data_IF_329092970921
#
_entry.id   IF_329092970921
#
_cell.length_a   1.000
_cell.length_b   1.000
_cell.length_c   1.000
_cell.angle_alpha   90.00
_cell.angle_beta   90.00
_cell.angle_gamma   90.00
#
_symmetry.space_group_name_H-M   'P 1'
#
loop_
_entity.id
_entity.type
_entity.pdbx_description
1 polymer ?
#
# COMPACT_ATOMS: atom_id res chain seq x y z
N UNK A 1 -4.06 -28.64 -7.26
CA UNK A 1 -5.21 -27.77 -8.19
C UNK A 1 -4.58 -26.94 -9.07
N UNK A 2 -4.74 -27.24 -10.76
CA UNK A 2 -3.86 -26.46 -11.79
C UNK A 2 -5.15 -25.33 -11.85
N UNK A 3 -4.57 -24.30 -12.05
CA UNK A 3 -4.91 -23.15 -12.37
C UNK A 3 -4.80 -22.22 -13.47
N UNK A 4 -5.51 -21.97 -14.65
CA UNK A 4 -5.24 -21.10 -15.69
C UNK A 4 -5.49 -19.63 -15.86
N UNK A 5 -5.15 -18.80 -15.74
CA UNK A 5 -5.09 -17.43 -16.15
C UNK A 5 -5.21 -16.57 -17.38
N UNK A 6 -5.62 -15.45 -17.44
CA UNK A 6 -5.58 -14.67 -18.67
C UNK A 6 -4.42 -14.80 -19.55
N UNK A 7 -4.38 -14.95 -20.91
CA UNK A 7 -3.05 -14.96 -21.18
C UNK A 7 -1.91 -16.38 -21.31
N UNK A 8 -2.93 -17.14 -21.00
CA UNK A 8 -2.38 -18.67 -20.87
C UNK A 8 -1.56 -19.28 -19.23
N UNK A 9 -1.38 -18.30 -18.68
CA UNK A 9 -0.58 -18.43 -17.10
C UNK A 9 -1.28 -19.48 -16.64
N UNK A 10 -0.40 -20.75 -16.07
CA UNK A 10 -0.48 -21.76 -15.69
C UNK A 10 -0.07 -21.45 -14.28
N UNK A 11 -0.88 -21.64 -12.73
CA UNK A 11 -0.16 -21.47 -11.74
C UNK A 11 -0.66 -23.02 -11.16
N UNK A 12 0.24 -23.45 -10.07
CA UNK A 12 -0.78 -24.65 -9.03
C UNK A 12 -0.83 -24.03 -7.71
N UNK A 13 -2.34 -23.92 -6.82
CA UNK A 13 -1.93 -23.87 -5.98
C UNK A 13 -0.98 -25.24 -5.01
N UNK A 14 -0.42 -24.50 -4.37
CA UNK A 14 0.75 -25.30 -3.36
C UNK A 14 0.79 -25.15 -1.44
N UNK A 15 -0.48 -24.38 -1.30
CA UNK A 15 -0.70 -24.15 -0.09
C UNK A 15 -2.03 -23.35 0.16
N UNK A 16 -2.33 -22.73 1.39
CA UNK A 16 -2.79 -22.37 2.04
C UNK A 16 -2.63 -21.76 3.15
N UNK A 17 -2.93 -20.59 3.25
CA UNK A 17 -2.71 -19.37 4.76
C UNK A 17 -3.87 -19.21 5.10
N UNK A 18 -4.34 -19.04 6.07
CA UNK A 18 -5.82 -18.75 6.36
C UNK A 18 -6.85 -18.32 4.82
N UNK A 19 -7.43 -17.39 4.93
CA UNK A 19 -8.09 -17.18 3.63
C UNK A 19 -7.58 -16.60 2.34
N UNK A 20 -6.04 -16.83 2.55
CA UNK A 20 -5.21 -16.82 1.27
C UNK A 20 -4.31 -18.00 0.49
N UNK A 21 -4.35 -17.95 -0.70
CA UNK A 21 -4.01 -19.13 -1.44
C UNK A 21 -2.35 -18.73 -2.20
N UNK A 22 -1.63 -19.89 -1.37
CA UNK A 22 0.03 -20.02 -1.79
C UNK A 22 -0.25 -20.44 -3.21
N UNK A 23 0.56 -19.75 -4.30
CA UNK A 23 0.71 -20.20 -5.83
C UNK A 23 1.23 -20.46 -6.23
N UNK A 24 2.19 -21.51 -6.69
CA UNK A 24 3.43 -21.75 -7.53
C UNK A 24 2.80 -21.23 -8.93
N UNK A 25 3.48 -20.19 -9.74
CA UNK A 25 3.20 -20.16 -11.29
C UNK A 25 4.44 -21.25 -12.17
N UNK A 26 3.79 -21.86 -13.01
CA UNK A 26 4.81 -22.42 -14.15
C UNK A 26 4.84 -21.85 -15.41
N UNK A 27 6.44 -22.30 -15.34
CA UNK A 27 7.25 -21.35 -16.28
C UNK A 27 8.94 -21.00 -15.98
N UNK A 28 9.25 -20.06 -16.40
CA UNK A 28 10.77 -19.06 -16.35
C UNK A 28 10.35 -17.59 -16.16
N UNK A 29 9.44 -17.34 -16.20
CA UNK A 29 8.64 -16.04 -15.88
C UNK A 29 8.76 -15.81 -14.28
N UNK A 30 9.21 -14.34 -13.70
CA UNK A 30 8.94 -13.76 -12.44
C UNK A 30 7.32 -13.34 -12.63
N UNK A 31 7.06 -13.07 -11.09
CA UNK A 31 5.52 -12.93 -10.76
C UNK A 31 5.52 -11.51 -11.28
N UNK A 32 6.20 -10.85 -11.38
CA UNK A 32 6.28 -9.17 -12.02
C UNK A 32 6.39 -9.28 -13.20
N UNK A 33 7.11 -9.83 -14.12
CA UNK A 33 7.21 -9.93 -15.41
C UNK A 33 5.06 -10.47 -16.19
N UNK A 34 4.85 -11.14 -15.37
CA UNK A 34 3.38 -11.78 -15.61
C UNK A 34 2.31 -11.25 -15.21
N UNK A 35 2.76 -10.22 -14.34
CA UNK A 35 1.90 -8.47 -13.85
C UNK A 35 2.03 -7.64 -14.80
N UNK A 36 3.22 -7.40 -15.36
CA UNK A 36 3.63 -6.40 -16.14
C UNK A 36 2.82 -6.52 -17.62
N UNK A 37 2.62 -7.61 -17.94
CA UNK A 37 1.91 -7.99 -19.32
C UNK A 37 0.71 -8.37 -19.29
N UNK A 38 -0.02 -9.33 -18.34
CA UNK A 38 -1.14 -9.21 -17.88
C UNK A 38 -2.20 -8.58 -16.45
N UNK A 39 -1.39 -7.96 -16.37
CA UNK A 39 -1.93 -7.12 -14.86
C UNK A 39 -2.99 -6.17 -15.18
N UNK A 40 -4.42 -6.21 -14.95
CA UNK A 40 -5.03 -4.63 -14.68
C UNK A 40 -5.10 -4.11 -13.01
N UNK A 41 -4.76 -3.28 -13.57
CA UNK A 41 -4.88 -2.19 -12.23
C UNK A 41 -6.53 -1.86 -11.62
N UNK A 42 -6.44 -2.85 -10.19
CA UNK A 42 -7.88 -2.95 -9.50
C UNK A 42 -8.21 -1.61 -9.60
N UNK A 43 -9.28 -1.25 -9.71
CA UNK A 43 -10.18 -0.25 -9.58
C UNK A 43 -11.12 -0.75 -8.17
N UNK A 44 -11.00 -0.07 -7.11
CA UNK A 44 -11.95 0.08 -6.34
C UNK A 44 -13.59 -0.55 -6.57
N UNK A 45 -13.86 -1.43 -5.69
CA UNK A 45 -15.20 -1.79 -6.38
C UNK A 45 -16.58 -0.86 -6.68
N UNK A 46 -16.57 0.33 -6.17
CA UNK A 46 -17.43 1.46 -6.68
C UNK A 46 -17.01 2.19 -7.53
N UNK A 47 -16.16 1.76 -8.77
CA UNK A 47 -15.96 2.14 -9.62
C UNK A 47 -16.68 1.53 -10.79
N UNK A 48 -17.51 1.37 -11.60
CA UNK A 48 -18.18 0.57 -12.56
C UNK A 48 -17.94 0.64 -14.11
N UNK A 49 -16.67 0.87 -14.21
CA UNK A 49 -15.54 1.03 -15.81
C UNK A 49 -14.26 0.11 -15.65
N UNK A 50 -14.22 -0.87 -16.60
CA UNK A 50 -12.38 -0.63 -16.72
C UNK A 50 -11.91 0.23 -16.62
N UNK A 51 -10.23 -0.08 -15.93
CA UNK A 51 -9.14 0.85 -15.73
C UNK A 51 -9.06 1.59 -17.55
N UNK A 52 -8.77 2.76 -17.50
CA UNK A 52 -7.91 2.97 -18.48
C UNK A 52 -6.71 3.47 -18.51
N UNK A 53 -5.73 3.83 -19.41
CA UNK A 53 -4.51 4.89 -19.34
C UNK A 53 -4.33 5.40 -18.59
N UNK A 54 -5.37 6.40 -18.05
CA UNK A 54 -4.99 7.30 -17.83
C UNK A 54 -5.47 7.18 -15.89
N UNK A 55 -6.21 6.02 -15.34
CA UNK A 55 -6.26 5.64 -14.58
C UNK A 55 -4.90 5.58 -13.64
N UNK A 56 -4.01 4.96 -14.90
CA UNK A 56 -2.59 4.28 -14.19
C UNK A 56 -1.59 5.42 -13.66
N UNK A 57 -1.95 6.15 -14.22
CA UNK A 57 -1.53 7.73 -14.12
C UNK A 57 -2.00 8.42 -12.93
N UNK A 58 -3.21 8.12 -12.32
CA UNK A 58 -3.57 8.78 -11.19
C UNK A 58 -3.58 7.77 -9.96
N UNK A 59 -3.44 6.76 -10.58
CA UNK A 59 -3.30 5.53 -9.21
C UNK A 59 -1.79 5.20 -9.05
N UNK A 60 -0.96 5.32 -9.77
CA UNK A 60 0.24 6.06 -9.58
C UNK A 60 0.65 7.53 -8.46
N UNK A 61 0.31 7.60 -7.69
CA UNK A 61 0.76 8.77 -6.56
C UNK A 61 1.92 9.13 -6.95
N UNK A 62 2.26 10.27 -6.61
CA UNK A 62 3.84 10.97 -6.20
C UNK A 62 4.63 10.76 -5.12
N UNK A 63 3.65 9.70 -5.07
CA UNK A 63 4.28 8.92 -3.39
C UNK A 63 4.55 7.51 -3.61
N UNK A 64 4.16 6.66 -4.60
CA UNK A 64 4.79 5.38 -5.45
C UNK A 64 5.97 5.26 -5.79
N UNK A 65 6.89 5.22 -4.84
CA UNK A 65 8.32 4.58 -4.76
C UNK A 65 8.55 2.64 -5.00
N UNK A 66 7.56 2.28 -4.86
CA UNK A 66 7.66 0.85 -4.63
C UNK A 66 7.11 0.22 -5.52
N UNK A 67 7.16 -1.04 -6.60
CA UNK A 67 6.35 -1.64 -7.48
C UNK A 67 5.68 -3.00 -6.42
N UNK A 68 4.47 -2.38 -6.97
CA UNK A 68 3.55 -3.20 -6.08
C UNK A 68 2.58 -2.62 -5.36
N UNK A 69 2.76 -1.22 -5.53
CA UNK A 69 1.92 -0.45 -4.21
C UNK A 69 0.26 -0.36 -4.90
N UNK A 70 -0.46 -1.31 -4.59
CA UNK A 70 -2.30 -1.84 -4.72
C UNK A 70 -2.73 -0.63 -4.55
N UNK A 71 -2.66 0.32 -3.58
CA UNK A 71 -3.25 1.11 -3.32
C UNK A 71 -2.76 2.74 -2.82
N UNK A 72 -3.20 3.44 -3.52
CA UNK A 72 -2.82 4.87 -3.68
C UNK A 72 -3.96 5.31 -2.03
N UNK A 73 -3.01 6.37 -1.72
CA UNK A 73 -3.83 6.67 -0.19
C UNK A 73 -4.87 7.81 -0.97
N UNK A 74 -6.30 7.74 -0.65
CA UNK A 74 -6.96 8.93 -1.25
C UNK A 74 -6.85 9.91 -1.19
N UNK A 75 -6.33 10.53 -0.11
CA UNK A 75 -6.00 11.35 0.56
C UNK A 75 -4.70 11.68 -0.67
N UNK A 76 -4.07 11.28 -0.63
CA UNK A 76 -2.47 11.16 -1.82
C UNK A 76 -2.58 11.64 -3.43
N UNK A 77 -4.40 11.58 -4.10
CA UNK A 77 -4.85 12.02 -5.26
C UNK A 77 -4.89 13.18 -5.32
N UNK A 78 -5.17 13.98 -4.06
CA UNK A 78 -5.18 15.20 -4.29
C UNK A 78 -4.04 16.15 -4.48
N UNK A 79 -2.76 15.14 -4.36
CA UNK A 79 -1.35 16.12 -4.52
C UNK A 79 -0.35 15.74 -5.43
N UNK A 80 -0.48 17.39 -6.55
CA UNK A 80 0.67 17.00 -7.45
C UNK A 80 1.82 17.65 -7.43
N UNK A 81 2.86 17.16 -8.43
CA UNK A 81 4.10 17.26 -8.24
C UNK A 81 4.39 18.96 -8.00
N UNK A 82 3.74 19.48 -8.76
CA UNK A 82 3.58 21.62 -9.08
C UNK A 82 3.03 21.92 -7.31
N UNK A 83 2.51 21.23 -6.55
CA UNK A 83 1.57 21.44 -5.16
C UNK A 83 2.68 21.16 -4.54
N UNK A 84 3.34 19.70 -4.16
CA UNK A 84 4.36 19.53 -3.66
C UNK A 84 4.95 20.59 -3.25
N UNK A 85 6.30 20.80 -5.10
CA UNK A 85 7.07 21.92 -5.31
C UNK A 85 6.50 23.68 -4.77
N UNK A 86 5.10 24.36 -4.59
CA UNK A 86 4.74 25.20 -4.19
C UNK A 86 4.84 25.40 -2.73
N UNK A 87 4.57 24.15 -2.04
CA UNK A 87 4.60 23.97 -0.64
C UNK A 87 5.90 23.94 0.16
N UNK A 88 6.65 23.24 -1.12
CA UNK A 88 8.14 23.48 -0.33
C UNK A 88 8.61 24.79 -0.73
N UNK A 89 8.44 25.57 -2.03
CA UNK A 89 9.03 26.84 -1.41
C UNK A 89 8.55 27.71 -0.84
N UNK A 90 7.56 27.52 -0.03
CA UNK A 90 6.52 27.95 1.18
C UNK A 90 7.45 27.83 2.08
N UNK A 91 8.42 27.15 2.21
CA UNK A 91 9.26 26.23 3.53
C UNK A 91 8.51 25.08 3.98
N UNK A 92 7.29 24.87 3.60
CA UNK A 92 6.72 23.50 4.06
C UNK A 92 8.04 22.07 4.13
N UNK A 93 8.22 21.20 4.76
CA UNK A 93 9.05 20.46 5.35
C UNK A 93 8.29 19.13 4.98
N UNK A 94 8.66 18.30 4.15
CA UNK A 94 8.36 16.50 3.70
C UNK A 94 8.74 15.75 4.75
N UNK A 95 8.25 14.61 5.12
CA UNK A 95 8.56 13.23 5.55
C UNK A 95 7.74 12.57 5.10
N UNK A 96 7.98 11.25 5.14
CA UNK A 96 7.74 10.29 4.35
C UNK A 96 7.24 8.98 5.35
N UNK A 97 6.02 8.38 5.62
CA UNK A 97 6.16 6.55 6.05
C UNK A 97 6.03 6.26 5.00
N UNK A 98 6.29 4.72 5.15
CA UNK A 98 5.96 3.32 4.42
C UNK A 98 4.19 2.44 5.05
N UNK A 99 3.10 2.45 4.55
CA UNK A 99 2.59 1.44 4.98
C UNK A 99 2.13 0.45 3.95
N UNK A 100 2.81 -0.61 4.34
CA UNK A 100 2.45 -2.31 4.35
C UNK A 100 1.47 -2.66 4.03
N UNK A 101 0.57 -2.65 3.34
CA UNK A 101 -1.03 -3.45 3.84
C UNK A 101 -1.15 -4.33 2.93
N UNK A 102 -1.62 -5.56 3.42
CA UNK A 102 -1.83 -6.92 3.32
C UNK A 102 -3.09 -7.01 2.49
N UNK A 103 -2.68 -8.14 1.32
CA UNK A 103 -4.06 -8.63 0.91
C UNK A 103 -5.91 -8.65 1.31
N UNK A 104 -5.61 -8.83 2.83
CA UNK A 104 -6.61 -8.22 3.54
C UNK A 104 -7.42 -6.94 3.57
N UNK A 105 -6.63 -6.16 3.15
CA UNK A 105 -7.26 -4.41 3.45
C UNK A 105 -8.25 -4.03 2.18
N UNK A 106 -8.68 -5.12 1.06
CA UNK A 106 -9.73 -5.61 0.22
C UNK A 106 -10.79 -6.22 0.68
N UNK A 107 -10.45 -6.63 2.04
CA UNK A 107 -11.82 -7.62 1.99
C UNK A 107 -13.20 -6.93 2.89
N UNK A 108 -13.99 -7.34 1.81
CA UNK A 108 -15.14 -6.58 2.55
C UNK A 108 -15.54 -6.93 4.31
N UNK A 109 -15.74 -6.40 4.95
CA UNK A 109 -16.69 -5.96 6.32
C UNK A 109 -17.59 -7.18 6.09
N UNK A 110 -17.58 -8.45 6.91
CA UNK A 110 -18.36 -9.84 6.50
C UNK A 110 -19.27 -9.48 8.14
N UNK A 111 -18.93 -8.88 8.39
CA UNK A 111 -19.27 -9.05 10.41
C UNK A 111 -20.31 -7.73 10.16
N UNK A 112 -22.07 -8.13 11.06
CA UNK A 112 -22.70 -6.91 11.68
C UNK A 112 -22.26 -6.00 12.33
N UNK A 113 -21.34 -6.39 13.52
CA UNK A 113 -21.06 -5.35 14.52
C UNK A 113 -19.24 -5.39 14.02
N UNK A 114 -19.16 -3.81 14.35
CA UNK A 114 -17.57 -3.46 13.66
C UNK A 114 -16.77 -4.06 14.45
N UNK A 115 -17.34 -4.30 15.99
CA UNK A 115 -16.42 -4.54 17.19
C UNK A 115 -15.82 -6.11 16.81
N UNK A 116 -16.42 -6.80 15.96
CA UNK A 116 -16.28 -8.25 15.91
C UNK A 116 -15.65 -8.16 14.48
N UNK A 117 -15.00 -7.35 13.78
CA UNK A 117 -14.85 -7.16 12.81
C UNK A 117 -12.42 -7.48 12.77
N UNK A 118 -12.45 -8.71 12.83
CA UNK A 118 -10.64 -8.61 12.71
C UNK A 118 -9.99 -7.95 11.63
N UNK A 119 -9.51 -6.43 11.96
CA UNK A 119 -8.64 -6.44 10.95
C UNK A 119 -7.28 -6.98 10.94
N UNK A 120 -6.88 -7.12 9.70
CA UNK A 120 -5.17 -7.96 9.37
C UNK A 120 -4.34 -6.82 9.85
N UNK A 121 -3.51 -7.50 10.30
CA UNK A 121 -2.00 -6.50 10.89
C UNK A 121 -1.37 -6.08 9.66
N UNK A 122 -1.15 -4.64 9.47
CA UNK A 122 -0.54 -3.80 8.88
C UNK A 122 0.92 -3.56 9.15
N UNK A 123 1.75 -3.80 8.41
CA UNK A 123 3.02 -3.23 8.66
C UNK A 123 3.30 -1.60 8.02
N UNK A 124 4.29 -0.53 8.78
CA UNK A 124 4.89 0.78 8.66
C UNK A 124 6.37 0.34 8.80
N UNK A 125 6.68 1.08 8.24
CA UNK A 125 8.07 2.26 8.41
C UNK A 125 8.00 3.17 8.48
N UNK A 126 8.51 3.50 9.40
CA UNK A 126 8.93 5.03 9.65
C UNK A 126 10.66 5.55 10.01
N UNK A 127 11.50 6.29 8.86
CA UNK A 127 12.49 6.01 9.14
C UNK A 127 13.18 7.63 10.23
N UNK A 128 13.91 7.35 9.98
CA UNK A 128 14.76 7.73 11.53
C UNK A 128 14.38 9.93 11.08
N UNK A 129 14.52 9.96 9.65
CA UNK A 129 14.79 11.27 9.10
C UNK A 129 13.68 11.79 9.63
N UNK A 130 12.25 10.82 9.35
CA UNK A 130 10.73 11.05 9.64
C UNK A 130 10.05 11.52 10.70
N UNK A 131 10.87 10.98 12.12
CA UNK A 131 11.23 10.98 12.90
C UNK A 131 11.75 12.74 13.45
N UNK A 132 13.13 12.53 13.27
CA UNK A 132 13.66 14.02 13.94
C UNK A 132 12.94 14.83 12.92
N UNK A 133 12.31 14.80 11.79
CA UNK A 133 11.56 16.04 11.56
C UNK A 133 10.31 16.39 11.98
N UNK A 134 9.74 15.63 12.45
CA UNK A 134 8.38 15.34 13.61
C UNK A 134 8.67 16.05 15.28
N UNK A 135 9.62 15.67 15.72
CA UNK A 135 10.15 16.53 16.64
C UNK A 135 10.73 17.59 16.60
N UNK A 136 10.85 17.96 15.57
CA UNK A 136 11.46 19.35 14.75
C UNK A 136 10.04 20.34 14.75
N UNK A 137 9.21 19.65 14.11
CA UNK A 137 7.91 20.30 14.00
C UNK A 137 7.15 20.84 15.04
N UNK A 138 7.12 19.77 15.77
CA UNK A 138 6.81 19.82 17.40
C UNK A 138 7.51 20.91 18.12
N UNK A 139 8.81 21.23 18.40
CA UNK A 139 9.31 22.16 18.77
C UNK A 139 9.38 23.65 18.05
N UNK A 140 9.18 23.85 17.21
CA UNK A 140 8.82 25.06 16.57
C UNK A 140 6.97 25.20 16.50
N UNK A 141 6.66 24.68 17.39
CA UNK A 141 4.91 25.05 17.55
C UNK A 141 4.25 24.77 15.96
N UNK A 142 4.83 24.04 14.91
CA UNK A 142 4.19 23.80 13.69
C UNK A 142 3.59 22.83 13.93
N UNK A 143 1.93 22.79 13.66
CA UNK A 143 1.24 21.20 13.76
C UNK A 143 1.69 20.68 12.21
N UNK A 144 1.88 19.06 12.36
CA UNK A 144 2.48 18.52 11.34
C UNK A 144 0.69 18.24 10.67
N UNK A 145 0.57 18.26 9.12
CA UNK A 145 -0.29 17.59 8.60
C UNK A 145 -0.64 16.70 9.15
N UNK A 146 -2.22 16.45 8.87
CA UNK A 146 -2.64 14.97 9.08
C UNK A 146 -2.70 14.63 7.63
N UNK A 147 -1.84 13.52 7.06
CA UNK A 147 -2.21 12.39 6.37
C UNK A 147 -2.38 11.20 6.40
N UNK A 148 -1.55 10.87 7.55
CA UNK A 148 -2.19 9.53 8.23
C UNK A 148 -1.76 10.59 9.52
N UNK A 149 -2.64 9.19 10.93
CA UNK A 149 -2.62 9.87 12.43
C UNK A 149 -2.11 8.24 12.66
N UNK A 150 -0.81 7.96 12.88
CA UNK A 150 0.06 6.99 13.56
C UNK A 150 -0.05 7.53 14.81
N UNK A 151 -0.83 6.32 15.74
CA UNK A 151 -0.56 6.43 17.50
C UNK A 151 1.24 5.85 17.68
N UNK A 152 1.75 7.32 18.23
CA UNK A 152 3.09 6.38 18.70
C UNK A 152 2.82 5.22 19.80
N UNK A 153 3.46 4.10 19.17
CA UNK A 153 3.90 2.65 19.50
C UNK A 153 5.11 2.88 20.65
N UNK A 154 4.96 2.48 21.92
CA UNK A 154 6.01 2.68 22.62
C UNK A 154 7.04 1.46 22.30
N UNK A 155 8.50 1.86 22.19
CA UNK A 155 9.51 1.09 22.06
C UNK A 155 9.80 -0.10 22.44
N UNK A 156 9.44 -1.38 22.04
CA UNK A 156 9.70 -2.40 22.16
C UNK A 156 8.62 -3.73 21.46
N UNK A 157 9.11 -3.84 20.87
CA UNK A 157 8.77 -5.39 19.81
C UNK A 157 9.67 -6.26 19.72
N UNK A 158 9.61 -7.34 19.79
CA UNK A 158 10.18 -8.83 19.74
C UNK A 158 11.29 -9.02 18.39
N UNK A 159 12.59 -9.83 18.33
CA UNK A 159 13.07 -10.33 17.34
C UNK A 159 12.34 -11.65 16.30
N UNK A 160 10.65 -11.61 16.29
CA UNK A 160 10.52 -12.55 15.62
C UNK A 160 10.05 -11.61 14.39
N UNK A 161 10.30 -10.97 13.32
CA UNK A 161 10.12 -9.99 12.42
C UNK A 161 11.41 -10.11 11.47
N UNK A 162 12.16 -11.05 11.80
CA UNK A 162 13.39 -11.53 10.30
C UNK A 162 12.61 -12.92 9.96
N UNK A 163 12.37 -12.87 8.57
CA UNK A 163 11.94 -14.25 7.47
C UNK A 163 10.36 -14.05 7.57
N UNK A 164 9.62 -13.24 6.77
CA UNK A 164 9.18 -13.60 5.45
C UNK A 164 9.12 -12.25 4.26
#
# INVERSE_FOLDING_TARGET
>A
MGLVFEGGIRAVMVGREGELFCLRFEGGQTVYELLEQNGHLPLPPYIERAADADDDSRYQTVYAKYQGAVAAPTAGLHFTEELLRRLKDKGAVTAEVTLHVGAGTFQPVRVDKIEEHKMHSEWFEVPSETVAAVEAAKARGTKPGRSARLPCAPSSLPRAQRDI
#
